data_IF_888648343096
#
_entry.id   IF_888648343096
#
_cell.length_a   1.000
_cell.length_b   1.000
_cell.length_c   1.000
_cell.angle_alpha   90.00
_cell.angle_beta   90.00
_cell.angle_gamma   90.00
#
_symmetry.space_group_name_H-M   'P 1'
#
loop_
_entity.id
_entity.type
_entity.pdbx_description
1 polymer ?
#
# COMPACT_ATOMS: atom_id res chain seq x y z
N UNK A 1 -10.13 19.98 10.19
CA UNK A 1 -10.29 18.44 9.48
C UNK A 1 -9.92 18.12 8.15
N UNK A 2 -9.52 17.16 8.15
CA UNK A 2 -8.79 16.64 6.62
C UNK A 2 -9.65 15.79 5.92
N UNK A 3 -11.08 16.34 5.71
CA UNK A 3 -12.12 15.25 5.70
C UNK A 3 -11.60 14.82 3.89
N UNK A 4 -11.19 15.59 3.28
CA UNK A 4 -10.68 15.38 1.08
C UNK A 4 -9.63 14.51 1.57
N UNK A 5 -8.34 14.46 2.29
CA UNK A 5 -7.35 13.59 2.36
C UNK A 5 -7.62 12.20 2.72
N UNK A 6 -8.70 11.87 3.95
CA UNK A 6 -9.18 11.15 4.47
C UNK A 6 -10.10 10.52 3.65
N UNK A 7 -11.10 11.00 3.09
CA UNK A 7 -12.30 10.07 1.98
C UNK A 7 -11.19 9.67 1.02
N UNK A 8 -10.34 10.27 0.29
CA UNK A 8 -9.57 9.83 -0.67
C UNK A 8 -8.61 8.78 -0.52
N UNK A 9 -8.13 8.38 1.15
CA UNK A 9 -6.88 7.65 1.23
C UNK A 9 -8.55 6.00 1.19
N UNK A 10 -9.31 6.53 2.16
CA UNK A 10 -10.27 5.26 2.74
C UNK A 10 -10.93 4.53 0.97
N UNK A 11 -11.91 5.38 0.32
CA UNK A 11 -12.15 4.69 -1.28
C UNK A 11 -11.08 4.03 -1.89
N UNK A 12 -9.92 4.81 -2.40
CA UNK A 12 -8.81 4.53 -2.70
C UNK A 12 -8.27 2.99 -2.26
N UNK A 13 -8.03 2.57 -1.04
CA UNK A 13 -7.78 1.48 0.02
C UNK A 13 -8.71 0.56 -0.13
N UNK A 14 -10.18 0.91 -0.33
CA UNK A 14 -10.85 -0.28 -0.58
C UNK A 14 -11.15 -0.40 -1.71
N UNK A 15 -11.05 0.24 -2.83
CA UNK A 15 -10.60 0.15 -4.02
C UNK A 15 -9.25 -1.32 -4.29
N UNK A 16 -8.07 -1.08 -3.59
CA UNK A 16 -6.86 -1.56 -4.05
C UNK A 16 -7.27 -3.03 -3.17
N UNK A 17 -8.12 -3.19 -2.21
CA UNK A 17 -8.86 -4.63 -1.68
C UNK A 17 -9.14 -5.39 -2.41
N UNK A 18 -10.07 -4.61 -3.45
CA UNK A 18 -11.09 -5.48 -4.55
C UNK A 18 -10.19 -5.72 -5.71
N UNK A 19 -9.11 -5.10 -6.05
CA UNK A 19 -8.22 -5.41 -6.89
C UNK A 19 -6.66 -6.21 -6.96
N UNK A 20 -6.51 -6.51 -5.48
CA UNK A 20 -5.31 -7.57 -5.01
C UNK A 20 -6.41 -8.62 -5.18
N UNK A 21 -7.66 -8.69 -4.25
CA UNK A 21 -8.09 -9.91 -5.10
C UNK A 21 -8.36 -10.40 -5.74
N UNK A 22 -8.58 -9.97 -6.70
CA UNK A 22 -8.62 -10.00 -8.32
C UNK A 22 -7.63 -10.40 -8.38
N UNK A 23 -6.83 -9.88 -8.59
CA UNK A 23 -5.11 -10.36 -8.95
C UNK A 23 -4.91 -11.59 -8.09
N UNK A 24 -5.43 -12.29 -7.37
CA UNK A 24 -5.15 -13.31 -6.59
C UNK A 24 -6.16 -14.66 -7.41
N UNK A 25 -7.01 -14.24 -7.49
CA UNK A 25 -8.15 -15.02 -8.08
C UNK A 25 -7.63 -15.57 -9.64
N UNK A 26 -7.33 -14.34 -10.05
CA UNK A 26 -6.84 -14.27 -11.59
C UNK A 26 -5.77 -15.02 -12.23
N UNK A 27 -4.60 -14.85 -11.17
CA UNK A 27 -3.07 -15.49 -10.55
C UNK A 27 -2.28 -15.05 -12.09
N UNK A 28 -2.32 -13.51 -12.83
CA UNK A 28 -1.76 -13.50 -14.31
C UNK A 28 -0.18 -14.45 -13.69
N UNK A 29 0.66 -13.74 -15.02
CA UNK A 29 2.09 -14.44 -14.88
C UNK A 29 2.93 -13.50 -13.91
N UNK A 30 2.69 -11.96 -14.13
CA UNK A 30 2.96 -11.12 -12.99
C UNK A 30 2.54 -10.84 -11.87
N UNK A 31 1.48 -11.34 -11.33
CA UNK A 31 0.85 -11.33 -10.27
C UNK A 31 1.32 -11.22 -9.13
N UNK A 32 2.70 -11.20 -8.38
CA UNK A 32 3.51 -11.12 -7.65
C UNK A 32 3.73 -9.58 -7.95
N UNK A 33 4.08 -8.91 -9.08
CA UNK A 33 4.47 -8.00 -9.24
C UNK A 33 3.37 -6.86 -8.92
N UNK A 34 2.22 -7.01 -9.71
CA UNK A 34 0.88 -6.13 -9.83
C UNK A 34 0.73 -6.54 -7.99
N UNK A 35 0.35 -7.27 -7.12
CA UNK A 35 0.23 -7.22 -5.85
C UNK A 35 0.78 -6.52 -4.78
N UNK A 36 2.84 -6.87 -5.41
CA UNK A 36 3.41 -5.69 -4.81
C UNK A 36 3.28 -4.44 -5.31
N UNK A 37 2.63 -3.73 -6.67
CA UNK A 37 2.62 -2.18 -6.57
C UNK A 37 1.49 -1.71 -5.91
N UNK A 38 -0.15 -2.77 -5.56
CA UNK A 38 -0.99 -2.65 -5.11
C UNK A 38 -1.12 -1.87 -3.76
N UNK A 39 0.38 -2.70 -2.91
CA UNK A 39 0.90 -2.60 -1.76
C UNK A 39 1.45 -1.39 -1.28
N UNK A 40 2.72 -0.55 -2.19
CA UNK A 40 3.28 0.55 -2.28
C UNK A 40 2.50 1.70 -2.42
N UNK A 41 1.69 1.33 -3.28
CA UNK A 41 0.15 2.56 -3.77
C UNK A 41 -0.48 2.89 -2.09
N UNK A 42 -0.90 1.42 -1.39
CA UNK A 42 -1.06 1.61 -0.44
C UNK A 42 -0.43 2.13 1.08
N UNK A 43 0.92 1.76 1.04
CA UNK A 43 1.67 2.85 2.25
C UNK A 43 1.57 4.04 1.75
N UNK A 44 2.12 4.29 0.41
CA UNK A 44 2.07 6.21 0.13
C UNK A 44 0.41 6.61 0.18
N UNK A 45 -0.15 6.16 0.15
CA UNK A 45 -1.46 6.74 0.25
C UNK A 45 -1.72 6.30 2.12
N UNK A 46 -1.35 5.61 2.93
CA UNK A 46 -0.93 5.44 4.27
C UNK A 46 -0.46 7.22 4.67
N UNK A 47 0.47 6.69 4.30
CA UNK A 47 1.91 7.72 4.70
C UNK A 47 1.20 8.88 3.93
N UNK A 48 0.82 9.55 3.35
CA UNK A 48 0.48 10.65 2.31
C UNK A 48 -0.50 11.77 2.36
N UNK A 49 -1.83 10.49 2.55
CA UNK A 49 -3.16 10.51 2.76
C UNK A 49 -3.67 10.76 3.88
N UNK A 50 -3.77 9.81 4.70
CA UNK A 50 -4.14 9.34 5.80
C UNK A 50 -2.76 9.77 7.18
N UNK A 51 -1.85 10.10 6.50
CA UNK A 51 -0.84 10.45 7.63
C UNK A 51 -0.70 9.62 9.07
N UNK A 52 -0.57 8.26 8.54
CA UNK A 52 -0.28 7.50 9.71
C UNK A 52 0.64 6.51 9.50
N UNK A 53 2.06 7.03 8.81
CA UNK A 53 3.15 6.37 8.83
C UNK A 53 4.25 7.14 9.60
N UNK A 54 5.20 6.57 10.06
CA UNK A 54 6.30 7.29 10.74
C UNK A 54 7.55 7.52 9.92
N UNK A 55 8.40 8.54 10.24
CA UNK A 55 10.38 8.32 9.81
C UNK A 55 10.78 6.44 9.48
N UNK A 56 10.10 5.92 10.60
CA UNK A 56 11.51 4.53 11.19
C UNK A 56 10.22 3.15 10.40
N UNK A 57 9.05 3.55 10.32
CA UNK A 57 8.62 2.99 9.36
C UNK A 57 8.72 3.02 7.64
N UNK A 58 8.73 4.66 7.17
CA UNK A 58 8.95 4.51 5.86
C UNK A 58 10.56 4.57 5.63
N UNK A 59 11.55 4.54 6.49
CA UNK A 59 13.07 4.05 6.26
C UNK A 59 12.86 2.69 6.49
N UNK A 60 11.43 1.98 7.04
CA UNK A 60 11.85 0.24 6.93
C UNK A 60 11.61 -0.48 5.43
N UNK A 61 10.59 0.34 5.31
CA UNK A 61 9.75 0.01 3.92
C UNK A 61 10.60 0.35 2.69
N UNK A 62 11.30 1.51 2.81
CA UNK A 62 12.48 1.80 1.64
C UNK A 62 13.64 0.16 1.63
N UNK A 63 14.00 0.34 3.09
CA UNK A 63 14.92 -1.06 3.00
C UNK A 63 14.46 -2.25 2.77
N UNK A 64 13.30 -2.47 2.58
CA UNK A 64 12.76 -3.98 2.09
C UNK A 64 12.51 -3.79 1.15
N UNK A 65 12.38 -2.63 -0.02
CA UNK A 65 12.27 -2.65 -1.34
C UNK A 65 13.63 -2.68 -1.94
N UNK A 66 14.57 -1.92 -1.61
CA UNK A 66 16.17 -2.12 -1.76
C UNK A 66 16.65 -3.46 -1.44
N UNK A 67 15.73 -4.38 -0.62
CA UNK A 67 16.79 -5.32 -0.23
C UNK A 67 15.67 -6.66 -1.28
N UNK A 68 15.04 -6.36 -2.49
CA UNK A 68 14.56 -7.49 -3.14
C UNK A 68 12.87 -7.85 -2.68
N UNK A 69 12.38 -6.45 -1.65
CA UNK A 69 10.65 -6.65 -1.60
C UNK A 69 9.95 -6.13 -2.55
N UNK A 70 8.96 -7.10 -2.98
CA UNK A 70 7.99 -6.60 -4.31
C UNK A 70 6.99 -5.92 -4.16
N UNK A 71 6.89 -5.83 -2.62
CA UNK A 71 5.80 -4.62 -1.84
C UNK A 71 6.13 -4.66 -0.75
N UNK A 72 5.91 -3.29 0.13
CA UNK A 72 6.36 -3.63 1.30
C UNK A 72 5.49 -2.11 2.35
N UNK A 73 4.66 -2.04 3.19
CA UNK A 73 3.74 -1.66 3.65
C UNK A 73 3.75 -1.29 5.40
N UNK A 74 3.52 -0.30 5.84
CA UNK A 74 3.26 -0.61 6.90
C UNK A 74 2.14 -1.46 7.55
N UNK A 75 1.43 -2.02 8.54
CA UNK A 75 0.31 -2.89 8.77
C UNK A 75 0.14 -2.58 10.63
N UNK A 76 -1.56 -2.45 10.81
CA UNK A 76 -2.45 -2.30 11.83
C UNK A 76 -2.60 -0.56 11.53
N UNK A 77 -2.65 0.12 12.67
CA UNK A 77 -3.45 1.33 13.10
C UNK A 77 -1.69 2.42 12.35
N UNK A 78 -0.68 2.00 12.37
CA UNK A 78 0.42 2.58 11.85
C UNK A 78 1.86 1.97 12.37
#
# INVERSE_FOLDING_TARGET
FKLYQRAKHVYSEAARVLAFKKVCDEAPVNAVHLLGDLMNLSHASCRDLYECSCPELDQLVNICLKSGAVGSRLTGAG
#
